data_IF_945574530823
#
_entry.id   IF_945574530823
#
_cell.length_a   1.000
_cell.length_b   1.000
_cell.length_c   1.000
_cell.angle_alpha   90.00
_cell.angle_beta   90.00
_cell.angle_gamma   90.00
#
_symmetry.space_group_name_H-M   'P 1'
#
loop_
_entity.id
_entity.type
_entity.pdbx_description
1 polymer ?
#
# COMPACT_ATOMS: atom_id res chain seq x y z
N UNK A 1 20.96 -15.83 8.11
CA UNK A 1 22.04 -14.94 6.91
C UNK A 1 21.12 -13.81 7.30
N UNK A 2 21.81 -12.80 7.81
CA UNK A 2 21.54 -11.19 7.98
C UNK A 2 21.33 -10.99 6.16
N UNK A 3 20.31 -9.99 6.36
CA UNK A 3 19.83 -9.68 5.29
C UNK A 3 20.84 -8.21 4.55
N UNK A 4 21.85 -8.39 3.80
CA UNK A 4 22.58 -7.15 2.87
C UNK A 4 22.15 -5.92 3.61
N UNK A 5 20.88 -5.67 2.96
CA UNK A 5 19.71 -4.43 2.76
C UNK A 5 18.48 -4.22 4.16
N UNK A 6 18.58 -4.29 5.16
CA UNK A 6 17.91 -4.68 5.81
C UNK A 6 16.81 -2.85 6.12
N UNK A 7 17.42 -2.20 5.72
CA UNK A 7 16.76 -0.30 5.52
C UNK A 7 16.14 -1.05 4.42
N UNK A 8 16.64 -1.18 3.35
CA UNK A 8 15.63 -1.29 2.14
C UNK A 8 14.81 -2.28 2.33
N UNK A 9 14.39 -3.61 3.07
CA UNK A 9 13.42 -4.36 3.23
C UNK A 9 12.15 -4.01 4.50
N UNK A 10 13.16 -2.99 4.97
CA UNK A 10 12.34 -2.18 5.85
C UNK A 10 11.26 -1.44 5.22
N UNK A 11 11.74 -0.30 4.65
CA UNK A 11 11.19 1.12 3.70
C UNK A 11 9.76 0.14 2.62
N UNK A 12 10.31 -1.43 1.90
CA UNK A 12 9.30 -2.27 0.90
C UNK A 12 8.55 -2.29 2.10
N UNK A 13 8.62 -2.80 3.47
CA UNK A 13 7.59 -3.46 4.50
C UNK A 13 6.85 -2.54 4.42
N UNK A 14 7.19 -1.22 4.78
CA UNK A 14 6.32 -0.32 5.08
C UNK A 14 5.13 0.04 4.05
N UNK A 15 5.61 -0.01 2.96
CA UNK A 15 5.26 0.64 1.62
C UNK A 15 4.11 -0.54 1.23
N UNK A 16 4.51 -1.83 1.82
CA UNK A 16 3.45 -2.78 1.21
C UNK A 16 2.08 -2.43 2.49
N UNK A 17 2.85 -2.33 3.71
CA UNK A 17 1.56 -2.15 5.21
C UNK A 17 1.19 -0.92 5.16
N UNK A 18 1.45 -0.44 4.19
CA UNK A 18 0.33 1.42 3.81
C UNK A 18 -0.32 0.68 3.00
N UNK A 19 -0.22 0.09 1.52
CA UNK A 19 -0.67 -0.21 0.84
C UNK A 19 -1.85 -1.24 0.98
N UNK A 20 -1.44 -2.12 2.40
CA UNK A 20 -2.52 -2.50 2.60
C UNK A 20 -3.44 -2.30 3.66
N UNK A 21 -3.41 -1.24 4.13
CA UNK A 21 -4.29 0.05 5.60
C UNK A 21 -5.21 0.65 5.27
N UNK A 22 -4.33 1.38 3.98
CA UNK A 22 -4.73 2.78 3.19
C UNK A 22 -6.67 2.77 2.59
N UNK A 23 -6.39 1.54 1.71
CA UNK A 23 -7.99 1.42 0.60
C UNK A 23 -8.66 0.92 1.77
N UNK A 24 -8.71 -0.08 2.29
CA UNK A 24 -9.72 -0.81 3.07
C UNK A 24 -10.08 0.13 4.53
N UNK A 25 -8.98 0.64 5.06
CA UNK A 25 -9.27 1.52 6.21
C UNK A 25 -10.23 3.07 5.26
N UNK A 26 -9.70 3.43 5.16
CA UNK A 26 -10.56 4.53 4.29
C UNK A 26 -12.44 4.41 3.54
N UNK A 27 -12.10 3.00 3.60
CA UNK A 27 -13.85 2.25 2.97
C UNK A 27 -14.62 1.95 4.44
N UNK A 28 -13.42 1.49 5.28
CA UNK A 28 -14.56 1.38 6.61
C UNK A 28 -15.09 2.82 7.22
N UNK A 29 -13.95 3.56 7.39
CA UNK A 29 -14.37 5.11 8.22
C UNK A 29 -15.26 5.57 7.08
N UNK A 30 -15.96 5.31 6.02
CA UNK A 30 -16.50 5.89 5.44
C UNK A 30 -18.37 4.87 5.93
N UNK A 31 -17.55 3.52 6.12
CA UNK A 31 -18.95 2.86 6.29
C UNK A 31 -19.24 2.88 7.59
N UNK A 32 -18.43 3.73 8.83
CA UNK A 32 -18.53 3.67 10.01
C UNK A 32 -19.51 5.04 10.28
N UNK A 33 -19.32 6.27 9.16
CA UNK A 33 -20.01 7.18 9.25
C UNK A 33 -20.89 7.83 8.70
N UNK A 34 -21.65 7.14 8.03
CA UNK A 34 -22.68 7.09 6.72
C UNK A 34 -23.66 7.44 7.03
N UNK A 35 -24.09 7.54 9.04
CA UNK A 35 -25.30 7.69 9.20
C UNK A 35 -25.08 9.45 9.39
N UNK A 36 -23.56 9.75 9.32
CA UNK A 36 -23.85 11.26 9.94
C UNK A 36 -24.09 11.85 8.34
N UNK A 37 -23.92 11.33 7.05
CA UNK A 37 -23.98 11.81 5.81
C UNK A 37 -25.29 11.92 5.49
N UNK A 38 -25.93 13.32 5.41
CA UNK A 38 -27.08 13.32 5.32
C UNK A 38 -27.74 13.54 3.96
N UNK A 39 -26.74 13.88 2.97
CA UNK A 39 -27.10 14.34 1.33
C UNK A 39 -26.75 13.45 0.38
N UNK A 40 -27.15 12.82 -0.19
CA UNK A 40 -26.53 11.72 -0.92
C UNK A 40 -25.78 12.06 -1.62
N UNK A 41 -25.46 13.05 -2.26
CA UNK A 41 -24.53 13.92 -3.06
C UNK A 41 -23.12 13.86 -2.03
N UNK A 42 -22.97 14.38 -1.01
CA UNK A 42 -22.02 14.15 0.03
C UNK A 42 -21.25 12.96 0.19
N UNK A 43 -22.22 11.60 0.30
CA UNK A 43 -21.91 10.33 0.34
C UNK A 43 -21.18 9.91 -1.10
N UNK A 44 -21.68 10.65 -1.91
CA UNK A 44 -21.23 9.92 -3.35
C UNK A 44 -19.58 10.75 -3.64
N UNK A 45 -19.28 11.91 -2.85
CA UNK A 45 -17.95 12.71 -3.11
C UNK A 45 -16.92 12.21 -2.16
N UNK A 46 -17.67 11.41 -1.41
CA UNK A 46 -16.79 10.74 0.04
C UNK A 46 -16.68 9.31 -0.58
N UNK A 47 -17.52 8.57 -1.21
CA UNK A 47 -16.86 7.18 -1.53
C UNK A 47 -15.99 7.28 -3.25
N UNK A 48 -16.27 8.67 -3.76
CA UNK A 48 -15.22 9.08 -5.01
C UNK A 48 -13.95 9.48 -4.05
N UNK A 49 -13.53 10.27 -3.06
CA UNK A 49 -12.69 10.24 -2.64
C UNK A 49 -11.98 8.85 -2.25
N UNK A 50 -12.75 8.09 -1.45
CA UNK A 50 -12.29 6.54 -0.62
C UNK A 50 -11.79 5.71 -2.39
N UNK A 51 -12.22 5.80 -3.09
CA UNK A 51 -11.80 5.57 -4.40
C UNK A 51 -10.53 6.01 -5.02
N UNK A 52 -10.48 7.12 -4.65
CA UNK A 52 -9.21 7.42 -4.89
C UNK A 52 -7.93 6.89 -4.29
N UNK A 53 -8.22 6.52 -2.71
CA UNK A 53 -7.08 6.47 -1.86
C UNK A 53 -6.86 5.06 -2.22
N UNK A 54 -8.35 4.34 -2.36
CA UNK A 54 -8.18 2.94 -2.98
C UNK A 54 -7.22 2.47 -4.24
N UNK A 55 -6.67 3.28 -4.97
CA UNK A 55 -5.96 3.63 -5.98
C UNK A 55 -4.56 3.44 -6.03
N UNK A 56 -4.68 4.74 -4.81
CA UNK A 56 -3.46 4.77 -4.19
C UNK A 56 -3.04 3.77 -3.21
N UNK A 57 -3.62 3.03 -2.83
CA UNK A 57 -3.20 1.73 -1.98
C UNK A 57 -2.70 0.49 -2.87
N UNK A 58 -3.60 0.74 -3.92
CA UNK A 58 -2.64 -0.12 -5.19
C UNK A 58 -1.53 0.07 -5.68
N UNK A 59 -1.34 1.02 -5.88
CA UNK A 59 0.05 2.20 -6.54
C UNK A 59 1.26 1.59 -5.09
N UNK A 60 0.94 1.76 -3.49
CA UNK A 60 1.89 1.27 -3.01
C UNK A 60 2.16 -0.08 -2.93
N UNK A 61 1.35 -0.84 -3.02
CA UNK A 61 1.43 -2.98 -3.31
C UNK A 61 1.88 -3.40 -4.38
N UNK A 62 1.93 -2.07 -5.82
CA UNK A 62 2.24 -2.51 -6.51
C UNK A 62 4.00 -2.00 -6.74
N UNK A 63 4.64 -0.81 -6.10
CA UNK A 63 5.60 -0.75 -6.02
C UNK A 63 6.80 -1.22 -4.81
N UNK A 64 5.40 -1.95 -3.93
CA UNK A 64 6.12 -2.84 -3.25
C UNK A 64 6.43 -4.17 -3.14
N UNK A 65 5.42 -4.35 -3.83
CA UNK A 65 5.90 -6.15 -4.36
C UNK A 65 7.00 -5.82 -5.88
N UNK A 66 7.27 -4.91 -6.78
CA UNK A 66 8.39 -4.57 -7.38
C UNK A 66 9.53 -4.37 -7.01
N UNK A 67 9.51 -3.34 -5.58
CA UNK A 67 10.74 -3.34 -4.97
C UNK A 67 11.37 -4.96 -4.51
N UNK A 68 10.58 -6.03 -3.44
CA UNK A 68 10.80 -7.19 -3.47
C UNK A 68 11.07 -7.43 -3.83
N UNK A 69 11.03 -7.74 -5.28
CA UNK A 69 11.59 -8.79 -6.69
C UNK A 69 12.90 -8.09 -6.99
N UNK A 70 13.15 -6.84 -7.34
CA UNK A 70 14.05 -6.43 -7.42
C UNK A 70 15.49 -6.47 -6.65
N UNK A 71 14.83 -6.61 -5.16
CA UNK A 71 15.87 -6.76 -4.40
C UNK A 71 16.09 -8.23 -4.29
N UNK A 72 15.35 -8.81 -4.39
CA UNK A 72 15.62 -10.68 -4.44
C UNK A 72 16.06 -11.16 -5.64
N UNK A 73 16.32 -10.34 -6.63
CA UNK A 73 17.00 -10.20 -8.05
C UNK A 73 18.54 -10.32 -8.00
N UNK A 74 18.52 -8.86 -6.97
CA UNK A 74 19.60 -8.24 -6.62
C UNK A 74 20.75 -9.56 -6.05
N UNK A 75 19.72 -9.82 -4.61
CA UNK A 75 20.59 -10.93 -3.97
C UNK A 75 21.04 -11.75 -4.61
N UNK A 76 20.13 -12.57 -5.49
CA UNK A 76 20.71 -13.66 -5.99
C UNK A 76 21.84 -13.56 -7.08
N UNK A 77 21.90 -11.94 -8.18
CA UNK A 77 23.09 -11.73 -8.81
C UNK A 77 24.24 -12.07 -8.03
N UNK A 78 23.90 -10.79 -7.19
CA UNK A 78 25.27 -10.68 -6.05
C UNK A 78 25.81 -11.70 -5.56
N UNK A 79 25.12 -13.13 -5.02
CA UNK A 79 25.55 -14.07 -4.81
C UNK A 79 26.32 -15.27 -5.93
N UNK A 80 25.41 -14.86 -7.23
CA UNK A 80 26.24 -15.76 -8.43
C UNK A 80 28.05 -15.14 -9.22
N UNK A 81 28.09 -13.79 -8.58
CA UNK A 81 29.11 -13.40 -8.90
C UNK A 81 30.59 -13.84 -7.40
N UNK A 82 30.33 -14.64 -6.44
CA UNK A 82 31.12 -14.40 -5.45
C UNK A 82 30.87 -15.91 -5.63
#
# INVERSE_FOLDING_TARGET
MLSRYPFLITIIGLTILAGLVVGPGCYAWVYFHVDQIRVPADLANQVAWVQRMSTVSLWFLSFGFIGLVILTIADKCLRKDR
#
